data_IF_957240288734
#
_entry.id   IF_957240288734
#
_cell.length_a   1.000
_cell.length_b   1.000
_cell.length_c   1.000
_cell.angle_alpha   90.00
_cell.angle_beta   90.00
_cell.angle_gamma   90.00
#
_symmetry.space_group_name_H-M   'P 1'
#
loop_
_entity.id
_entity.type
_entity.pdbx_description
1 polymer ?
#
# COMPACT_ATOMS: atom_id res chain seq x y z
N UNK A 1 -10.49 12.96 2.84
CA UNK A 1 -9.67 13.35 1.75
C UNK A 1 -8.43 12.95 2.95
N UNK A 2 -7.60 11.73 2.10
CA UNK A 2 -6.48 11.18 3.22
C UNK A 2 -5.38 11.63 1.88
N UNK A 3 -5.32 12.28 1.58
CA UNK A 3 -4.31 12.62 0.06
C UNK A 3 -2.56 13.27 1.37
N UNK A 4 -3.19 13.68 2.62
CA UNK A 4 -1.36 14.33 2.75
C UNK A 4 -1.83 14.05 4.64
N UNK A 5 -1.66 12.79 5.06
CA UNK A 5 -1.30 12.56 6.69
C UNK A 5 0.04 12.40 6.38
N UNK A 6 0.66 12.92 7.74
CA UNK A 6 2.00 12.96 8.08
C UNK A 6 2.43 11.72 8.13
N UNK A 7 1.68 10.85 8.30
CA UNK A 7 2.22 9.18 8.38
C UNK A 7 2.34 8.99 6.69
N UNK A 8 1.50 9.14 5.70
CA UNK A 8 1.64 9.00 4.36
C UNK A 8 3.15 9.82 3.79
N UNK A 9 3.30 11.10 4.27
CA UNK A 9 4.56 11.61 3.86
C UNK A 9 5.91 10.99 4.58
N UNK A 10 5.27 10.89 5.98
CA UNK A 10 6.60 9.89 6.54
C UNK A 10 7.45 8.69 5.76
N UNK A 11 6.27 7.88 5.51
CA UNK A 11 6.55 6.85 4.73
C UNK A 11 7.03 6.80 3.51
N UNK A 12 6.08 7.91 2.83
CA UNK A 12 7.21 7.98 1.20
C UNK A 12 8.91 8.24 2.12
N UNK A 13 8.90 9.39 2.55
CA UNK A 13 9.96 9.64 2.56
C UNK A 13 11.25 8.31 3.29
N UNK A 14 10.52 7.45 4.11
CA UNK A 14 11.57 6.47 4.60
C UNK A 14 11.36 5.37 3.13
N UNK A 15 10.71 5.01 2.27
CA UNK A 15 10.93 3.98 1.12
C UNK A 15 12.18 5.43 -0.10
N UNK A 16 11.82 6.79 -0.21
CA UNK A 16 12.56 7.55 -1.14
C UNK A 16 13.70 7.23 -0.76
N UNK A 17 14.16 7.32 0.99
CA UNK A 17 15.61 7.66 1.33
C UNK A 17 16.00 5.96 1.49
N UNK A 18 15.26 5.04 2.09
CA UNK A 18 16.12 3.67 2.36
C UNK A 18 16.27 2.73 0.86
N UNK A 19 15.34 3.19 -0.19
CA UNK A 19 15.22 2.02 -1.66
C UNK A 19 15.83 2.67 -2.66
N UNK A 20 15.92 3.81 -2.96
CA UNK A 20 16.38 4.39 -3.95
C UNK A 20 17.40 3.89 -5.06
N UNK A 21 18.67 3.72 -3.94
CA UNK A 21 19.82 2.76 -4.66
C UNK A 21 19.66 1.59 -4.36
N UNK A 22 18.56 0.97 -4.06
CA UNK A 22 18.37 -0.24 -3.81
C UNK A 22 17.87 -1.28 -5.38
N UNK A 23 18.40 -1.96 -6.14
CA UNK A 23 17.94 -2.84 -7.21
C UNK A 23 16.87 -3.51 -7.32
N UNK A 24 16.21 -4.05 -6.23
CA UNK A 24 15.33 -4.86 -5.49
C UNK A 24 14.44 -4.00 -4.59
N UNK A 25 14.08 -2.37 -4.97
CA UNK A 25 13.01 -2.04 -4.19
C UNK A 25 11.62 -2.39 -4.24
N UNK A 26 11.56 -2.83 -4.95
CA UNK A 26 9.82 -3.47 -5.21
C UNK A 26 9.57 -4.46 -4.30
N UNK A 27 11.09 -5.62 -4.21
CA UNK A 27 10.60 -6.43 -2.78
C UNK A 27 10.56 -5.80 -1.97
N UNK A 28 12.05 -5.22 -1.51
CA UNK A 28 12.30 -4.42 -0.30
C UNK A 28 11.40 -3.65 0.31
N UNK A 29 10.36 -3.16 -0.36
CA UNK A 29 9.44 -2.11 0.62
C UNK A 29 8.38 -2.98 1.32
N UNK A 30 8.05 -4.22 1.19
CA UNK A 30 7.15 -5.17 1.62
C UNK A 30 7.77 -4.79 3.61
N UNK A 31 8.88 -5.62 3.80
CA UNK A 31 9.67 -5.34 5.10
C UNK A 31 9.68 -4.26 5.76
N UNK A 32 10.12 -3.32 5.19
CA UNK A 32 10.02 -1.58 5.15
C UNK A 32 8.82 -1.12 6.09
N UNK A 33 7.35 -1.55 5.17
CA UNK A 33 6.09 -1.37 5.68
C UNK A 33 5.74 -1.98 6.82
N UNK A 34 6.22 -3.58 6.78
CA UNK A 34 5.81 -4.17 8.05
C UNK A 34 6.24 -3.70 9.20
N UNK A 35 7.39 -3.35 9.34
CA UNK A 35 7.84 -2.68 10.72
C UNK A 35 7.22 -1.45 10.49
N UNK A 36 7.24 -0.43 9.92
CA UNK A 36 6.49 0.80 10.09
C UNK A 36 5.07 0.99 10.53
N UNK A 37 4.58 -0.06 10.24
CA UNK A 37 3.05 -0.68 10.44
C UNK A 37 3.15 -1.00 11.96
N UNK A 38 3.66 -1.89 12.16
CA UNK A 38 3.83 -2.45 13.80
C UNK A 38 4.45 -1.91 14.59
N UNK A 39 5.43 -0.55 14.25
CA UNK A 39 5.13 0.25 15.30
C UNK A 39 4.31 1.97 15.34
N UNK A 40 3.43 1.97 14.15
CA UNK A 40 2.42 2.95 14.25
C UNK A 40 1.40 2.61 14.87
N UNK A 41 0.82 1.14 14.96
CA UNK A 41 -0.14 0.68 15.07
C UNK A 41 0.16 0.19 16.74
N UNK A 42 1.09 0.48 17.49
CA UNK A 42 1.06 0.99 19.36
C UNK A 42 0.67 2.24 19.51
N UNK A 43 1.08 3.09 18.47
CA UNK A 43 0.45 4.53 19.15
C UNK A 43 -0.33 4.68 19.34
N UNK A 44 -0.79 5.64 20.52
CA UNK A 44 -2.56 5.65 21.06
C UNK A 44 -3.12 6.62 19.96
N UNK A 45 -4.22 6.62 19.95
CA UNK A 45 -5.28 6.69 19.17
C UNK A 45 -5.02 6.26 17.33
N UNK A 46 -3.96 5.19 17.31
CA UNK A 46 -3.81 4.61 16.16
C UNK A 46 -5.22 3.84 16.11
N UNK A 47 -5.71 3.78 14.43
CA UNK A 47 -6.71 3.00 14.33
C UNK A 47 -5.78 2.22 12.70
N UNK A 48 -6.25 0.97 12.71
CA UNK A 48 -6.16 0.12 12.21
C UNK A 48 -6.00 0.43 10.45
N UNK A 49 -7.11 0.88 10.40
CA UNK A 49 -7.44 1.52 8.55
C UNK A 49 -6.84 2.54 8.11
N UNK A 50 -6.38 3.51 9.36
CA UNK A 50 -6.03 4.84 8.72
C UNK A 50 -4.27 4.59 8.85
N UNK A 51 -3.56 3.80 9.75
CA UNK A 51 -2.62 3.17 9.39
C UNK A 51 -2.54 2.70 8.49
N UNK A 52 -3.21 1.34 7.84
CA UNK A 52 -3.22 0.61 6.68
C UNK A 52 -2.84 1.77 5.60
N UNK A 53 -3.89 2.71 5.59
CA UNK A 53 -4.37 3.06 4.01
C UNK A 53 -3.05 4.26 3.92
N UNK A 54 -2.66 4.86 5.00
CA UNK A 54 -1.47 5.99 4.84
C UNK A 54 0.05 5.23 4.60
N UNK A 55 0.10 4.35 5.16
CA UNK A 55 1.19 3.30 4.96
C UNK A 55 1.37 2.62 3.46
N UNK A 56 0.42 2.44 2.98
CA UNK A 56 -0.10 1.28 2.01
C UNK A 56 0.33 3.08 0.63
N UNK A 57 -0.65 3.64 0.81
CA UNK A 57 -0.23 5.06 -0.01
C UNK A 57 0.90 5.66 -0.06
N UNK A 58 1.76 6.12 1.06
CA UNK A 58 2.85 6.65 0.83
C UNK A 58 3.85 6.05 0.57
N UNK A 59 3.98 4.54 0.86
CA UNK A 59 4.58 3.55 0.40
C UNK A 59 4.95 3.41 -1.07
N UNK A 60 3.57 3.62 -1.45
CA UNK A 60 3.18 3.43 -3.69
C UNK A 60 3.83 4.84 -3.69
N UNK A 61 3.74 5.93 -3.51
CA UNK A 61 3.97 7.31 -3.42
C UNK A 61 5.57 7.42 -3.41
N UNK A 62 6.31 7.08 -2.91
CA UNK A 62 7.77 6.41 -2.74
C UNK A 62 8.19 5.70 -3.65
N UNK A 63 7.33 4.73 -4.57
CA UNK A 63 8.16 3.82 -5.30
C UNK A 63 7.97 4.44 -6.78
N UNK A 64 6.80 5.16 -6.84
CA UNK A 64 6.74 5.90 -7.90
C UNK A 64 7.73 7.56 -7.81
N UNK A 65 8.39 8.20 -7.17
CA UNK A 65 9.28 8.92 -6.80
C UNK A 65 11.00 8.29 -7.16
N UNK A 66 10.78 7.23 -7.01
CA UNK A 66 12.02 6.51 -7.07
C UNK A 66 11.84 5.53 -8.43
N UNK A 67 10.78 5.81 -9.22
CA UNK A 67 10.83 5.15 -10.71
C UNK A 67 10.96 3.86 -10.84
N UNK A 68 10.13 3.09 -9.57
CA UNK A 68 10.39 1.98 -9.46
C UNK A 68 9.16 0.54 -9.84
N UNK A 69 9.11 -0.93 -9.98
CA UNK A 69 8.15 -1.30 -10.34
C UNK A 69 6.99 -1.37 -9.68
N UNK A 70 5.82 -1.01 -9.68
CA UNK A 70 4.80 -0.61 -8.86
C UNK A 70 4.17 -1.78 -8.99
N UNK A 71 3.79 -2.74 -9.27
CA UNK A 71 3.29 -3.92 -9.47
C UNK A 71 3.75 -4.86 -8.48
N UNK A 72 4.72 -4.81 -8.75
CA UNK A 72 5.73 -5.83 -7.65
C UNK A 72 5.72 -5.48 -6.13
N UNK A 73 5.96 -3.88 -6.17
CA UNK A 73 5.48 -3.46 -4.87
C UNK A 73 4.39 -3.29 -3.96
N UNK A 74 3.18 -3.29 -4.88
CA UNK A 74 2.14 -3.35 -4.14
C UNK A 74 1.50 -4.51 -3.83
N UNK A 75 2.50 -5.81 -4.46
CA UNK A 75 2.12 -7.65 -4.24
C UNK A 75 3.16 -7.37 -3.04
N UNK A 76 4.40 -7.41 -2.86
CA UNK A 76 5.48 -6.78 -2.08
C UNK A 76 4.60 -6.31 -0.92
N UNK A 77 4.14 -5.37 -0.54
CA UNK A 77 3.03 -4.65 0.16
C UNK A 77 2.18 -5.72 1.11
N UNK A 78 1.55 -6.28 -0.09
CA UNK A 78 0.20 -7.27 0.71
C UNK A 78 0.87 -8.07 1.08
N UNK A 79 1.73 -9.02 0.94
CA UNK A 79 2.43 -10.00 1.26
C UNK A 79 2.92 -10.21 3.03
N UNK A 80 3.72 -9.08 2.90
CA UNK A 80 4.25 -8.28 4.13
C UNK A 80 3.15 -8.25 5.00
N UNK A 81 2.01 -7.47 4.57
CA UNK A 81 1.23 -7.74 5.56
C UNK A 81 0.13 -8.20 5.83
N UNK A 82 -0.23 -9.32 4.93
CA UNK A 82 -0.44 -10.63 4.84
C UNK A 82 -0.23 -11.36 5.92
N UNK A 83 0.79 -11.37 6.71
CA UNK A 83 1.82 -11.88 8.14
C UNK A 83 1.29 -11.02 9.11
N UNK A 84 1.63 -9.83 9.03
CA UNK A 84 0.50 -9.06 10.08
C UNK A 84 -0.74 -9.26 10.76
N UNK A 85 -1.26 -9.28 9.61
CA UNK A 85 -2.73 -9.46 9.48
C UNK A 85 -3.17 -11.43 10.72
N UNK A 86 -1.97 -11.92 10.19
CA UNK A 86 -2.19 -13.49 11.28
C UNK A 86 -1.95 -13.15 12.54
N UNK A 87 -1.17 -12.03 12.79
CA UNK A 87 -0.67 -11.91 14.18
C UNK A 87 -1.61 -11.36 15.26
N UNK A 88 -2.86 -10.82 14.82
CA UNK A 88 -3.73 -9.89 15.14
C UNK A 88 -4.76 -10.49 15.44
N UNK A 89 -5.68 -9.78 16.62
CA UNK A 89 -7.27 -10.34 16.84
C UNK A 89 -7.53 -9.40 16.06
N UNK A 90 -8.44 -9.76 14.87
CA UNK A 90 -9.49 -8.70 14.13
C UNK A 90 -10.20 -9.57 12.90
N UNK A 91 -10.47 -9.32 12.36
CA UNK A 91 -10.85 -9.58 10.66
C UNK A 91 -10.03 -9.49 9.97
N UNK A 92 -9.29 -10.39 9.38
CA UNK A 92 -8.38 -10.39 8.24
C UNK A 92 -8.48 -9.86 7.04
N UNK A 93 -9.85 -10.48 6.62
CA UNK A 93 -10.46 -9.56 5.51
C UNK A 93 -10.26 -8.04 5.35
N UNK A 94 -11.17 -7.41 6.67
CA UNK A 94 -11.21 -6.48 6.76
C UNK A 94 -10.00 -5.64 6.60
N UNK A 95 -9.17 -6.07 7.20
CA UNK A 95 -7.91 -5.47 7.37
C UNK A 95 -6.75 -5.37 6.34
N UNK A 96 -6.66 -6.91 5.21
CA UNK A 96 -6.41 -6.89 4.12
C UNK A 96 -7.38 -5.60 3.22
N UNK A 97 -8.78 -5.16 3.23
CA UNK A 97 -9.12 -4.65 2.51
C UNK A 97 -8.27 -3.33 2.58
N UNK A 98 -8.41 -2.44 4.43
CA UNK A 98 -7.77 -0.93 4.03
C UNK A 98 -6.57 -1.21 3.47
N UNK A 99 -5.79 -2.19 3.30
CA UNK A 99 -4.94 -2.18 2.59
C UNK A 99 -4.26 -1.65 1.00
N UNK A 100 -5.41 -2.57 0.60
CA UNK A 100 -5.75 -3.04 -1.05
C UNK A 100 -6.11 -1.59 -1.19
N UNK A 101 -7.48 -0.86 -0.46
CA UNK A 101 -7.74 0.59 -0.66
C UNK A 101 -6.84 1.83 -0.30
N UNK A 102 -5.51 1.47 0.29
CA UNK A 102 -4.83 2.39 0.42
C UNK A 102 -3.57 2.40 -0.81
N UNK A 103 -3.61 1.00 -1.35
CA UNK A 103 -2.64 0.57 -2.83
C UNK A 103 -3.95 1.60 -3.27
N UNK A 104 -4.98 1.50 -3.44
CA UNK A 104 -6.01 2.26 -5.08
C UNK A 104 -5.77 3.60 -4.83
N UNK A 105 -5.11 4.54 -3.71
CA UNK A 105 -5.34 5.80 -3.32
C UNK A 105 -4.40 6.46 -4.74
N UNK A 106 -3.21 5.31 -4.99
CA UNK A 106 -2.51 6.07 -6.08
C UNK A 106 -3.18 6.37 -7.37
N UNK A 107 -4.11 5.78 -7.44
CA UNK A 107 -5.17 6.39 -9.18
C UNK A 107 -4.58 8.20 -9.14
N UNK A 108 -5.31 8.56 -8.05
CA UNK A 108 -4.85 10.07 -7.96
C UNK A 108 -3.78 10.51 -9.28
N UNK A 109 -2.23 9.74 -9.06
CA UNK A 109 -0.85 10.22 -9.70
C UNK A 109 -0.51 9.38 -10.52
N UNK A 110 -1.01 8.08 -10.97
CA UNK A 110 -0.79 7.35 -12.04
C UNK A 110 -1.37 7.00 -13.15
N UNK A 111 -1.24 6.76 -14.38
CA UNK A 111 -1.67 6.34 -15.32
C UNK A 111 -2.65 5.20 -15.28
N UNK A 112 -3.82 5.33 -16.21
CA UNK A 112 -4.83 3.95 -16.03
C UNK A 112 -4.26 3.09 -16.52
N UNK A 113 -2.96 2.15 -16.93
CA UNK A 113 -2.10 1.33 -17.77
C UNK A 113 -1.31 0.55 -16.49
N UNK A 114 -1.03 1.80 -15.65
CA UNK A 114 -0.26 1.57 -14.67
C UNK A 114 -1.32 0.66 -13.24
N UNK A 115 -2.55 1.25 -13.58
CA UNK A 115 -3.15 0.87 -12.27
C UNK A 115 -3.45 -0.48 -12.98
N UNK A 116 -3.90 -0.64 -14.26
CA UNK A 116 -4.32 -2.35 -14.98
C UNK A 116 -3.28 -2.55 -13.90
N UNK A 117 -2.02 -2.64 -14.38
CA UNK A 117 -1.04 -3.57 -14.63
C UNK A 117 -0.93 -4.07 -13.02
N UNK A 118 -1.02 -3.39 -12.02
CA UNK A 118 -1.19 -3.02 -10.44
C UNK A 118 -2.54 -4.40 -10.21
N UNK A 119 -3.46 -3.97 -10.93
CA UNK A 119 -4.71 -5.11 -10.53
C UNK A 119 -4.62 -6.48 -11.20
N UNK A 120 -4.03 -6.28 -12.29
CA UNK A 120 -3.45 -7.81 -12.88
C UNK A 120 -2.64 -8.39 -12.33
N UNK A 121 -1.67 -7.82 -11.51
CA UNK A 121 -0.03 -8.82 -11.19
C UNK A 121 -0.45 -9.29 -9.87
N UNK A 122 -1.62 -8.10 -8.71
CA UNK A 122 -2.12 -9.13 -7.96
C UNK A 122 -3.57 -9.53 -7.72
N UNK A 123 -4.57 -9.78 -8.67
CA UNK A 123 -4.96 -10.86 -8.88
C UNK A 123 -4.25 -12.20 -9.67
N UNK A 124 -3.41 -12.28 -10.11
CA UNK A 124 -1.97 -13.10 -9.84
C UNK A 124 -1.24 -14.12 -8.97
N UNK A 125 -1.32 -13.02 -7.95
CA UNK A 125 -0.29 -13.34 -6.87
C UNK A 125 -1.36 -13.64 -5.54
N UNK A 126 -2.61 -12.85 -5.54
CA UNK A 126 -3.31 -12.72 -4.48
C UNK A 126 -4.62 -12.65 -5.02
N UNK A 127 -5.25 -13.88 -5.24
CA UNK A 127 -6.96 -13.95 -5.97
C UNK A 127 -7.86 -13.00 -5.10
N UNK A 128 -8.65 -12.82 -6.10
CA UNK A 128 -9.47 -11.91 -5.54
C UNK A 128 -9.09 -10.05 -4.98
N UNK A 129 -8.17 -9.85 -4.92
CA UNK A 129 -7.38 -8.54 -4.63
C UNK A 129 -7.50 -7.87 -5.73
N UNK A 130 -7.46 -8.27 -7.06
CA UNK A 130 -6.99 -7.13 -8.30
C UNK A 130 -8.69 -6.85 -8.70
N UNK A 131 -9.54 -7.22 -8.09
CA UNK A 131 -10.90 -6.72 -8.51
C UNK A 131 -11.38 -6.05 -7.38
N UNK A 132 -10.70 -6.43 -6.32
CA UNK A 132 -11.17 -5.28 -4.91
C UNK A 132 -10.53 -3.90 -5.21
N UNK A 133 -9.26 -3.92 -5.22
CA UNK A 133 -8.39 -2.47 -5.82
C UNK A 133 -9.33 -2.11 -7.35
N UNK A 134 -9.49 -2.71 -8.41
CA UNK A 134 -10.40 -1.61 -9.31
C UNK A 134 -11.47 -1.11 -8.52
N UNK A 135 -12.19 -1.93 -7.64
CA UNK A 135 -13.23 -1.65 -7.01
C UNK A 135 -13.21 0.22 -6.09
N UNK A 136 -12.01 -0.07 -6.17
CA UNK A 136 -11.85 1.23 -4.92
C UNK A 136 -11.22 2.06 -6.10
N UNK A 137 -10.64 2.21 -6.86
CA UNK A 137 -10.14 2.94 -7.93
C UNK A 137 -11.37 3.64 -8.70
N UNK A 138 -12.29 2.89 -9.32
CA UNK A 138 -13.34 3.56 -9.69
C UNK A 138 -14.03 4.52 -7.94
N UNK A 139 -14.35 4.02 -7.48
CA UNK A 139 -14.91 4.67 -6.31
C UNK A 139 -13.83 6.02 -6.32
N UNK A 140 -12.97 6.15 -6.01
CA UNK A 140 -11.95 7.23 -6.28
C UNK A 140 -12.14 8.00 -7.46
N UNK A 141 -12.22 7.62 -8.51
CA UNK A 141 -12.59 8.34 -9.77
C UNK A 141 -13.99 8.85 -9.63
N UNK A 142 -15.05 7.92 -9.16
CA UNK A 142 -16.12 8.50 -8.83
C UNK A 142 -16.55 10.04 -7.99
N UNK A 143 -15.97 9.56 -6.95
CA UNK A 143 -15.93 10.69 -6.18
C UNK A 143 -14.93 11.95 -5.97
N UNK A 144 -14.56 11.99 -6.53
CA UNK A 144 -13.37 13.36 -6.91
C UNK A 144 -14.29 14.00 -7.73
#
# INVERSE_FOLDING_TARGET
MAENSALCEKVKNAVVAGLKDDPQAAESVGPLILQIVTLELKQPGATTRAVLVDCCLGAMRGLVLIEKDLPAGAVAILKALAHLVQERSGDPMKTMSYAVEGLAYIASVVQPDALHAIATRLEAEIMGTGQEFSSFVEKQRKGG
#
